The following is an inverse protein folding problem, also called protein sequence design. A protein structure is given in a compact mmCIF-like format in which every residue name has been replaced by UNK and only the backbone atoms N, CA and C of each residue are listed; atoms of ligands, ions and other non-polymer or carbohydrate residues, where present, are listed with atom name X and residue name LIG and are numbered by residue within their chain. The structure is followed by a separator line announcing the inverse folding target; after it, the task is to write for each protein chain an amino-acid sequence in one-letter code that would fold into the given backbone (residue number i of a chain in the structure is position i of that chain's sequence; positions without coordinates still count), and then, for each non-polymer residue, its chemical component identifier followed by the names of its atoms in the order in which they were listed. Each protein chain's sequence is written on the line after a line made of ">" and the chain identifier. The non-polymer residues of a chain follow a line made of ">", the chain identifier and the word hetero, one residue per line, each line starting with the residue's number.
data_IF_030220225967
#
_entry.id   IF_030220225967
#
_cell.length_a   1.000
_cell.length_b   1.000
_cell.length_c   1.000
_cell.angle_alpha   90.00
_cell.angle_beta   90.00
_cell.angle_gamma   90.00
#
_symmetry.space_group_name_H-M   'P 1'
#
loop_
_entity.id
_entity.type
_entity.pdbx_description
1 polymer ?
#
# COMPACT_ATOMS: atom_id res chain seq x y z
N UNK A 1 -16.95 17.75 -14.22
CA UNK A 1 -17.60 17.05 -13.06
C UNK A 1 -16.46 15.60 -13.01
N UNK A 2 -15.91 15.87 -11.40
CA UNK A 2 -15.28 14.42 -11.29
C UNK A 2 -16.57 13.57 -10.53
N UNK A 3 -16.35 12.33 -11.21
CA UNK A 3 -17.36 11.11 -10.79
C UNK A 3 -16.70 10.00 -10.26
N UNK A 4 -16.72 9.12 -9.00
CA UNK A 4 -16.20 8.13 -8.73
C UNK A 4 -17.30 6.83 -8.80
N UNK A 5 -17.15 5.57 -9.37
CA UNK A 5 -17.63 4.86 -9.66
C UNK A 5 -17.40 3.65 -9.12
N UNK A 6 -17.74 3.37 -7.76
CA UNK A 6 -17.05 1.85 -7.54
C UNK A 6 -18.49 0.86 -7.05
N UNK A 7 -17.92 -0.25 -8.05
CA UNK A 7 -19.09 -1.40 -8.45
C UNK A 7 -18.57 -2.80 -7.46
N UNK A 8 -19.08 -3.71 -7.16
CA UNK A 8 -18.62 -5.11 -6.53
C UNK A 8 -18.42 -5.13 -5.03
N UNK A 9 -18.14 -3.95 -4.15
CA UNK A 9 -18.78 -3.74 -2.70
C UNK A 9 -19.99 -4.64 -1.98
N UNK A 10 -21.17 -3.85 -2.62
CA UNK A 10 -22.56 -4.24 -2.32
C UNK A 10 -22.74 -5.98 -2.57
N UNK A 11 -23.16 -6.83 -1.90
CA UNK A 11 -23.56 -7.98 -2.51
C UNK A 11 -24.54 -8.74 -3.78
N UNK A 12 -24.96 -7.38 -4.39
CA UNK A 12 -26.19 -7.36 -5.47
C UNK A 12 -24.85 -6.75 -6.79
N UNK A 13 -24.27 -6.18 -6.23
CA UNK A 13 -23.39 -5.23 -7.35
C UNK A 13 -23.15 -6.07 -8.47
N UNK A 14 -23.17 -6.09 -9.77
CA UNK A 14 -22.47 -6.94 -10.25
C UNK A 14 -20.92 -7.36 -10.26
N UNK A 15 -20.35 -8.13 -10.87
CA UNK A 15 -18.77 -8.33 -11.27
C UNK A 15 -18.51 -8.90 -12.29
N UNK A 16 -16.93 -8.11 -12.69
CA UNK A 16 -16.83 -8.16 -14.28
C UNK A 16 -15.34 -9.41 -13.88
N UNK A 17 -14.86 -10.04 -15.02
CA UNK A 17 -14.02 -10.93 -15.20
C UNK A 17 -12.74 -10.89 -16.48
N UNK A 18 -11.85 -11.46 -16.08
CA UNK A 18 -11.17 -11.57 -17.42
C UNK A 18 -10.35 -12.97 -17.52
N UNK A 19 -11.01 -13.31 -18.77
CA UNK A 19 -11.66 -14.87 -19.44
C UNK A 19 -10.23 -15.65 -18.91
N UNK A 20 -9.61 -16.74 -18.80
CA UNK A 20 -8.79 -17.42 -18.64
C UNK A 20 -8.59 -18.49 -20.09
N UNK A 21 -7.42 -19.19 -20.92
CA UNK A 21 -7.69 -20.30 -21.89
C UNK A 21 -7.22 -21.65 -21.23
N UNK A 22 -8.55 -22.00 -21.69
CA UNK A 22 -8.80 -23.43 -21.06
C UNK A 22 -7.43 -24.49 -21.10
N UNK A 23 -6.78 -25.08 -19.60
CA UNK A 23 -5.98 -26.03 -19.81
C UNK A 23 -5.47 -26.63 -21.04
N UNK A 24 -6.69 -27.83 -21.34
CA UNK A 24 -6.78 -28.37 -22.72
C UNK A 24 -6.27 -27.95 -23.79
N UNK A 25 -6.74 -26.08 -23.96
CA UNK A 25 -5.78 -25.31 -25.21
C UNK A 25 -4.84 -24.69 -24.64
N UNK A 26 -3.76 -24.82 -23.56
CA UNK A 26 -2.44 -24.03 -23.36
C UNK A 26 -1.79 -24.39 -23.78
N UNK A 27 -1.60 -25.51 -24.06
CA UNK A 27 0.12 -26.43 -24.83
C UNK A 27 1.14 -25.14 -25.44
N UNK A 28 0.36 -23.93 -26.16
CA UNK A 28 1.58 -22.91 -26.29
C UNK A 28 1.78 -22.17 -25.18
N UNK A 29 0.78 -21.74 -24.29
CA UNK A 29 1.26 -20.73 -23.24
C UNK A 29 2.18 -21.57 -21.88
N UNK A 30 1.54 -22.91 -21.64
CA UNK A 30 2.58 -23.62 -21.06
C UNK A 30 4.08 -23.69 -21.12
N UNK A 31 4.47 -23.69 -22.56
CA UNK A 31 5.72 -23.88 -22.74
C UNK A 31 6.65 -21.77 -22.79
N UNK A 32 5.70 -20.81 -22.29
CA UNK A 32 6.25 -19.68 -22.15
C UNK A 32 6.90 -19.54 -20.57
N UNK A 33 7.67 -18.43 -20.22
CA UNK A 33 8.01 -18.30 -19.18
C UNK A 33 7.10 -17.88 -18.49
N UNK A 34 7.00 -17.81 -17.32
CA UNK A 34 5.95 -17.53 -16.35
C UNK A 34 5.78 -15.74 -16.07
N UNK A 35 7.16 -14.88 -16.32
CA UNK A 35 6.21 -13.64 -17.09
C UNK A 35 6.13 -13.17 -18.36
N UNK A 36 5.98 -14.53 -19.06
CA UNK A 36 5.54 -13.81 -20.24
C UNK A 36 4.14 -15.12 -20.79
N UNK A 37 3.48 -15.43 -19.72
CA UNK A 37 2.55 -15.99 -19.66
C UNK A 37 0.86 -15.30 -19.99
N UNK A 38 1.05 -14.15 -19.98
CA UNK A 38 -0.23 -13.56 -19.98
C UNK A 38 0.49 -12.10 -20.48
N UNK A 39 -0.27 -12.23 -21.76
CA UNK A 39 0.62 -10.36 -22.33
C UNK A 39 -1.00 -9.67 -21.54
N UNK A 40 -0.60 -8.40 -21.35
CA UNK A 40 -1.16 -7.13 -20.84
C UNK A 40 -2.56 -6.74 -21.58
N UNK A 41 -2.32 -6.93 -22.51
CA UNK A 41 -2.84 -6.64 -23.79
C UNK A 41 -4.54 -7.38 -24.04
N UNK A 42 -3.93 -9.05 -23.40
CA UNK A 42 -4.44 -10.45 -22.99
C UNK A 42 -5.76 -10.04 -21.80
N UNK A 43 -5.54 -9.25 -21.09
CA UNK A 43 -6.39 -8.63 -19.96
C UNK A 43 -7.87 -8.10 -20.15
N UNK A 44 -8.42 -8.64 -21.07
CA UNK A 44 -9.69 -7.72 -21.68
C UNK A 44 -10.23 -8.31 -20.82
N UNK A 45 -11.58 -7.25 -20.17
CA UNK A 45 -13.04 -7.88 -19.30
C UNK A 45 -14.13 -7.92 -19.58
N UNK A 46 -14.62 -8.93 -19.34
CA UNK A 46 -16.03 -9.02 -19.62
C UNK A 46 -17.19 -8.53 -18.83
N UNK A 47 -17.46 -7.63 -19.91
CA UNK A 47 -18.78 -6.62 -19.29
C UNK A 47 -20.11 -7.50 -19.40
N UNK A 48 -20.65 -8.06 -20.50
CA UNK A 48 -21.70 -8.62 -20.69
C UNK A 48 -21.80 -9.06 -21.86
N UNK A 49 -23.19 -10.29 -22.50
CA UNK A 49 -23.02 -10.49 -23.88
C UNK A 49 -24.97 -10.39 -24.31
N UNK A 50 -25.78 -9.06 -23.65
CA UNK A 50 -26.85 -9.49 -23.78
C UNK A 50 -26.83 -8.10 -25.11
N UNK A 51 -27.52 -8.38 -26.37
CA UNK A 51 -27.39 -7.51 -27.71
C UNK A 51 -28.63 -7.20 -27.10
N UNK A 52 -28.60 -5.33 -27.65
CA UNK A 52 -29.44 -4.16 -27.27
C UNK A 52 -30.51 -5.10 -28.96
N UNK A 53 -31.73 -4.40 -28.45
CA UNK A 53 -33.03 -5.21 -29.24
C UNK A 53 -33.24 -4.35 -30.18
N UNK A 54 -33.33 -4.60 -31.87
CA UNK A 54 -33.16 -3.89 -33.07
C UNK A 54 -31.70 -3.52 -32.85
N UNK A 55 -31.31 -3.81 -32.52
CA UNK A 55 -29.77 -3.27 -33.30
C UNK A 55 -29.22 -4.86 -34.01
N UNK A 56 -28.20 -4.41 -35.23
CA UNK A 56 -27.66 -5.38 -35.61
C UNK A 56 -26.37 -5.74 -35.38
N UNK A 57 -25.90 -4.12 -35.49
CA UNK A 57 -24.04 -3.57 -35.27
C UNK A 57 -24.03 -3.75 -34.17
N UNK A 58 -22.79 -4.06 -33.59
CA UNK A 58 -22.68 -3.34 -31.71
C UNK A 58 -23.41 -3.88 -30.97
N UNK A 59 -24.16 -4.71 -30.98
CA UNK A 59 -25.44 -4.77 -30.59
C UNK A 59 -25.33 -5.29 -28.71
N UNK A 60 -24.54 -5.53 -28.17
CA UNK A 60 -23.78 -5.96 -27.07
C UNK A 60 -23.09 -4.13 -26.87
N UNK A 61 -22.66 -3.83 -27.03
CA UNK A 61 -21.59 -2.54 -27.04
C UNK A 61 -22.96 -1.82 -26.65
N UNK A 62 -23.70 -1.59 -27.31
CA UNK A 62 -25.00 -0.64 -27.25
C UNK A 62 -25.53 -0.77 -25.82
N UNK A 63 -25.82 -2.07 -26.00
CA UNK A 63 -27.02 -2.41 -24.81
C UNK A 63 -25.72 -1.84 -23.45
N UNK A 64 -24.47 -1.89 -23.30
CA UNK A 64 -23.32 -1.77 -21.94
C UNK A 64 -23.63 -0.57 -22.52
N UNK A 65 -23.36 0.57 -23.33
CA UNK A 65 -23.19 1.79 -23.07
C UNK A 65 -24.63 2.60 -22.73
N UNK A 66 -26.12 1.27 -23.14
CA UNK A 66 -27.29 2.22 -22.63
C UNK A 66 -27.34 1.67 -20.93
N UNK A 67 -27.18 1.01 -20.13
CA UNK A 67 -26.93 0.71 -19.12
C UNK A 67 -25.84 1.46 -18.01
N UNK A 68 -24.82 1.91 -18.84
CA UNK A 68 -24.05 2.57 -17.71
C UNK A 68 -24.40 4.13 -17.92
N UNK A 69 -25.12 4.56 -18.95
CA UNK A 69 -25.62 6.20 -19.24
C UNK A 69 -26.81 5.98 -18.20
N UNK A 70 -27.98 4.55 -18.15
CA UNK A 70 -29.14 4.97 -17.25
C UNK A 70 -28.41 4.74 -15.57
N UNK A 71 -27.53 3.66 -15.39
CA UNK A 71 -27.33 3.60 -13.72
C UNK A 71 -26.10 4.49 -13.33
N UNK A 72 -25.13 4.95 -14.25
CA UNK A 72 -24.17 6.19 -13.82
C UNK A 72 -23.94 7.13 -14.61
N UNK A 73 -24.94 7.36 -15.68
CA UNK A 73 -24.86 8.89 -16.25
C UNK A 73 -23.39 8.66 -17.21
N UNK A 74 -22.99 7.88 -17.33
CA UNK A 74 -21.75 7.43 -18.35
C UNK A 74 -21.83 6.96 -19.68
N UNK A 75 -20.98 8.08 -20.29
CA UNK A 75 -21.29 8.00 -22.33
C UNK A 75 -20.22 7.56 -22.35
N UNK A 76 -19.74 6.48 -23.56
CA UNK A 76 -18.92 6.39 -24.63
C UNK A 76 -17.42 7.50 -24.66
N UNK A 77 -17.63 8.85 -24.57
CA UNK A 77 -17.27 9.52 -24.67
C UNK A 77 -16.25 9.98 -23.37
N UNK A 78 -16.53 9.39 -22.42
CA UNK A 78 -16.13 9.89 -20.51
C UNK A 78 -14.95 8.46 -20.92
N UNK A 79 -14.90 7.06 -21.73
CA UNK A 79 -13.76 6.64 -21.72
C UNK A 79 -12.70 7.20 -21.90
N UNK A 80 -12.57 8.34 -22.96
CA UNK A 80 -10.92 8.76 -23.20
C UNK A 80 -10.54 9.44 -22.20
N UNK A 81 -11.25 9.90 -21.32
CA UNK A 81 -10.77 10.57 -20.15
C UNK A 81 -10.63 9.48 -18.57
N UNK A 82 -11.39 8.68 -18.92
CA UNK A 82 -11.85 7.65 -17.19
C UNK A 82 -10.34 6.69 -16.81
N UNK A 83 -10.35 6.54 -15.99
CA UNK A 83 -9.31 6.06 -15.37
C UNK A 83 -9.86 4.63 -14.54
N UNK A 84 -9.60 3.38 -14.86
CA UNK A 84 -10.23 2.13 -14.85
C UNK A 84 -9.43 1.06 -13.33
N UNK A 85 -10.21 1.04 -12.78
CA UNK A 85 -8.86 -0.17 -11.87
C UNK A 85 -9.94 -1.41 -11.64
N UNK A 86 -9.52 -2.75 -12.04
CA UNK A 86 -10.08 -3.65 -12.13
C UNK A 86 -9.55 -4.63 -10.80
N UNK A 87 -10.25 -4.74 -9.83
CA UNK A 87 -9.86 -5.21 -8.41
C UNK A 87 -10.43 -6.62 -8.11
N UNK A 88 -9.52 -7.75 -7.65
CA UNK A 88 -10.37 -8.61 -6.84
C UNK A 88 -11.71 -8.37 -6.04
N UNK A 89 -12.97 -9.15 -6.34
CA UNK A 89 -14.21 -8.86 -5.88
C UNK A 89 -14.12 -9.47 -5.01
N UNK A 90 -14.59 -9.02 -3.63
CA UNK A 90 -15.04 -10.07 -2.39
C UNK A 90 -14.10 -9.13 -1.02
N UNK A 91 -14.77 -9.47 -0.39
CA UNK A 91 -14.78 -8.74 0.97
C UNK A 91 -13.53 -9.55 1.72
N UNK A 92 -12.93 -8.99 2.96
CA UNK A 92 -11.74 -8.88 3.79
C UNK A 92 -12.26 -9.99 4.56
N UNK A 93 -11.69 -11.31 5.06
CA UNK A 93 -12.16 -12.33 5.69
C UNK A 93 -11.56 -12.90 6.46
N UNK A 94 -11.82 -13.18 7.79
CA UNK A 94 -11.07 -14.14 9.04
C UNK A 94 -10.11 -14.95 8.47
N UNK A 95 -8.51 -15.33 8.05
CA UNK A 95 -8.32 -16.63 7.65
C UNK A 95 -7.38 -17.71 9.03
N UNK A 96 -7.46 -18.99 8.60
CA UNK A 96 -6.90 -19.64 9.77
C UNK A 96 -8.41 -20.26 10.39
N UNK A 97 -8.41 -21.95 11.55
CA UNK A 97 -9.23 -22.12 11.70
C UNK A 97 -9.34 -21.35 13.31
N UNK A 98 -8.40 -20.87 13.93
CA UNK A 98 -8.35 -19.70 14.52
C UNK A 98 -8.96 -18.43 14.62
N UNK A 99 -8.80 -18.62 13.39
CA UNK A 99 -9.64 -16.30 12.81
C UNK A 99 -8.58 -15.29 13.17
N UNK A 100 -6.93 -16.20 13.43
CA UNK A 100 -5.74 -15.26 14.26
C UNK A 100 -5.36 -14.36 12.99
N UNK A 101 -5.71 -14.40 11.22
CA UNK A 101 -5.28 -13.78 10.18
C UNK A 101 -6.12 -12.90 9.51
N UNK A 102 -6.00 -11.94 8.84
CA UNK A 102 -6.98 -11.53 7.66
C UNK A 102 -6.45 -11.90 6.51
N UNK A 103 -7.30 -12.50 5.73
CA UNK A 103 -6.90 -11.72 4.49
C UNK A 103 -7.89 -11.43 3.55
N UNK A 104 -7.68 -10.20 2.72
CA UNK A 104 -8.12 -9.29 1.73
C UNK A 104 -7.08 -9.24 0.59
N UNK A 105 -7.50 -8.23 -0.01
CA UNK A 105 -7.12 -7.42 -1.22
C UNK A 105 -6.39 -6.19 -0.70
N UNK A 106 -5.10 -5.72 -1.38
CA UNK A 106 -5.03 -4.50 -0.96
C UNK A 106 -4.43 -3.82 0.26
N UNK A 107 -3.88 -5.01 1.10
CA UNK A 107 -3.15 -4.72 2.42
C UNK A 107 -1.61 -3.98 2.47
N UNK A 108 -1.67 -4.14 1.13
CA UNK A 108 0.17 -3.47 0.74
C UNK A 108 -0.76 -2.29 -0.02
N UNK A 109 -0.75 -1.03 0.49
CA UNK A 109 -0.17 -0.55 2.14
C UNK A 109 -1.73 0.36 2.53
N UNK A 110 -2.47 -0.85 2.40
CA UNK A 110 -3.91 0.35 3.12
C UNK A 110 -3.84 -0.43 5.22
N UNK A 111 -3.14 -1.02 5.03
CA UNK A 111 -3.14 -2.19 6.15
C UNK A 111 -2.06 -0.53 7.49
N UNK A 112 -0.90 -0.52 6.93
CA UNK A 112 -0.17 0.97 7.47
C UNK A 112 -0.98 2.14 7.26
N UNK A 113 -1.37 2.24 6.15
CA UNK A 113 -2.47 3.62 6.33
C UNK A 113 -3.52 3.61 7.03
N UNK A 114 -4.07 2.55 7.59
CA UNK A 114 -5.09 2.55 8.29
C UNK A 114 -4.71 2.69 9.99
N UNK A 115 -3.49 2.03 10.11
CA UNK A 115 -3.41 1.86 11.87
C UNK A 115 -2.33 3.00 11.88
N UNK A 116 -1.56 3.96 11.06
CA UNK A 116 -1.15 5.36 11.08
C UNK A 116 -2.71 6.26 11.73
N UNK A 117 -3.46 6.07 10.60
CA UNK A 117 -4.69 6.73 11.07
C UNK A 117 -5.52 6.93 12.25
N UNK A 118 -5.16 5.41 12.73
CA UNK A 118 -6.08 4.80 14.22
C UNK A 118 -5.36 5.32 15.27
N UNK A 119 -3.92 5.43 14.95
CA UNK A 119 -2.89 5.97 15.95
C UNK A 119 -3.21 7.13 16.60
N UNK A 120 -2.79 8.10 15.24
CA UNK A 120 -3.19 9.78 15.11
C UNK A 120 -4.38 9.82 16.13
N UNK A 121 -5.84 9.43 15.78
CA UNK A 121 -7.11 9.24 16.15
C UNK A 121 -7.55 9.21 17.52
N UNK A 122 -6.26 8.48 18.47
CA UNK A 122 -5.97 7.61 19.75
C UNK A 122 -5.54 8.61 20.18
N UNK A 123 -4.90 9.41 20.08
CA UNK A 123 -3.90 10.55 20.96
C UNK A 123 -4.72 11.74 21.26
N UNK A 124 -4.60 12.07 22.42
CA UNK A 124 -5.32 12.82 22.63
C UNK A 124 -4.92 14.55 22.58
N UNK A 125 -3.27 14.42 23.51
CA UNK A 125 -2.33 15.51 23.22
C UNK A 125 -1.17 15.18 22.96
N UNK A 126 -0.76 15.65 21.95
CA UNK A 126 0.92 15.37 21.61
C UNK A 126 1.76 17.03 22.10
N UNK A 127 2.52 16.63 22.45
CA UNK A 127 3.90 18.14 22.04
C UNK A 127 4.14 18.58 20.95
N UNK A 128 4.62 17.32 20.23
CA UNK A 128 4.85 17.93 18.96
C UNK A 128 3.77 17.94 17.83
N UNK A 129 4.47 18.57 16.90
CA UNK A 129 3.29 18.32 15.73
C UNK A 129 3.22 17.31 15.18
N UNK A 130 2.18 16.59 15.43
CA UNK A 130 2.18 15.18 14.73
C UNK A 130 1.24 15.18 13.00
N UNK A 131 2.01 14.70 12.31
CA UNK A 131 1.10 14.39 10.84
C UNK A 131 1.10 12.94 9.97
N UNK A 132 0.04 13.00 9.95
CA UNK A 132 -0.37 11.56 8.87
C UNK A 132 -0.29 12.00 7.57
N UNK A 133 0.32 11.48 6.88
CA UNK A 133 0.72 11.52 5.20
C UNK A 133 0.24 10.78 4.90
N UNK A 134 -1.11 10.65 4.51
CA UNK A 134 -1.58 9.32 3.12
C UNK A 134 -1.27 10.06 1.73
N UNK A 135 -0.09 8.94 0.66
CA UNK A 135 0.17 9.30 -0.19
C UNK A 135 -0.46 7.98 -0.92
N UNK A 136 -0.28 8.48 -2.58
CA UNK A 136 -0.76 7.84 -3.73
C UNK A 136 0.67 7.35 -4.33
N UNK A 137 0.57 6.40 -5.29
CA UNK A 137 1.17 5.88 -6.54
C UNK A 137 2.68 5.44 -6.15
N UNK A 138 2.21 4.94 -4.83
CA UNK A 138 3.73 4.75 -4.10
C UNK A 138 4.39 3.25 -5.33
N UNK A 139 3.54 2.27 -6.03
CA UNK A 139 3.50 1.28 -6.57
C UNK A 139 3.89 1.17 -7.88
N UNK A 140 4.17 2.89 -8.34
CA UNK A 140 4.05 3.39 -9.68
C UNK A 140 5.78 4.06 -9.62
N UNK A 141 6.16 4.08 -8.37
CA UNK A 141 7.25 4.96 -8.30
C UNK A 141 7.20 6.52 -7.66
N UNK A 142 5.71 6.67 -6.72
CA UNK A 142 5.58 8.01 -6.12
C UNK A 142 5.96 8.99 -6.86
N UNK A 143 5.26 9.41 -8.23
CA UNK A 143 5.79 10.04 -9.01
C UNK A 143 4.15 11.16 -9.22
N UNK A 144 4.11 12.03 -9.42
CA UNK A 144 2.72 12.79 -9.67
C UNK A 144 2.23 13.39 -8.61
N UNK A 145 1.19 14.41 -8.53
CA UNK A 145 0.51 15.35 -8.24
C UNK A 145 0.25 14.81 -6.74
N UNK A 146 0.05 13.08 -6.52
CA UNK A 146 -0.93 12.70 -5.39
C UNK A 146 0.13 11.91 -5.04
N UNK A 147 1.77 11.98 -5.33
CA UNK A 147 2.90 10.80 -4.96
C UNK A 147 3.58 11.46 -4.07
N UNK A 148 4.94 11.03 -3.45
CA UNK A 148 5.09 11.50 -2.19
C UNK A 148 6.35 12.40 -3.00
N UNK A 149 6.72 12.27 -3.99
CA UNK A 149 7.41 13.35 -4.51
C UNK A 149 6.76 14.68 -4.77
N UNK A 150 5.62 15.05 -4.89
CA UNK A 150 4.83 16.10 -4.87
C UNK A 150 5.50 17.16 -3.89
N UNK A 151 5.27 18.38 -4.06
CA UNK A 151 5.03 19.53 -3.19
C UNK A 151 4.64 19.34 -2.15
N UNK A 152 3.56 18.40 -2.33
CA UNK A 152 2.59 19.05 -1.30
C UNK A 152 2.59 18.93 0.04
N UNK A 153 3.11 17.81 0.61
CA UNK A 153 3.50 18.11 2.04
C UNK A 153 4.27 19.19 1.84
N UNK A 154 5.28 19.58 1.47
CA UNK A 154 6.35 20.69 1.99
C UNK A 154 5.25 21.96 1.71
N UNK A 155 4.66 21.92 1.11
CA UNK A 155 3.53 23.55 0.92
C UNK A 155 2.14 23.45 1.51
N UNK A 156 1.64 22.28 2.34
CA UNK A 156 0.56 22.40 3.57
C UNK A 156 1.29 22.64 4.50
N UNK A 157 2.69 22.08 5.25
CA UNK A 157 3.06 22.85 6.04
C UNK A 157 3.62 24.24 5.88
N UNK A 158 3.46 24.65 5.22
CA UNK A 158 4.17 26.07 4.99
C UNK A 158 3.04 27.14 5.01
N UNK A 159 1.45 26.71 4.46
CA UNK A 159 0.44 27.01 4.39
C UNK A 159 0.12 27.19 5.99
N UNK A 160 0.31 25.94 7.12
CA UNK A 160 0.53 26.01 8.29
C UNK A 160 0.90 27.04 9.01
N UNK A 161 2.29 26.76 8.72
CA UNK A 161 3.24 27.93 9.43
C UNK A 161 2.66 29.39 9.52
N UNK A 162 2.25 29.68 7.82
CA UNK A 162 1.74 30.95 7.41
C UNK A 162 0.72 31.42 8.02
N UNK A 163 -0.45 30.56 8.37
CA UNK A 163 -1.49 30.48 9.10
C UNK A 163 -1.25 30.99 10.77
N UNK A 164 -0.16 30.27 11.43
CA UNK A 164 0.15 30.53 12.40
C UNK A 164 1.48 31.64 13.25
N UNK A 165 0.90 32.63 11.81
CA UNK A 165 2.04 33.57 11.75
C UNK A 165 3.70 33.42 12.23
N UNK A 166 4.21 32.12 11.59
CA UNK A 166 5.34 31.57 11.71
C UNK A 166 6.24 31.04 10.42
N UNK A 167 5.64 31.48 9.58
CA UNK A 167 6.35 31.23 8.41
C UNK A 167 7.15 31.81 7.98
N UNK A 168 8.45 31.22 7.68
CA UNK A 168 9.57 32.02 7.01
C UNK A 168 10.17 30.52 6.67
N UNK A 169 11.05 30.42 5.52
CA UNK A 169 11.64 29.40 4.11
C UNK A 169 12.62 28.90 5.30
N UNK A 170 13.76 29.47 5.95
CA UNK A 170 14.41 28.88 7.23
C UNK A 170 13.76 28.29 8.56
N UNK A 171 12.71 29.02 8.68
CA UNK A 171 11.87 27.71 9.89
C UNK A 171 11.35 26.57 9.04
N UNK A 172 10.57 26.85 8.05
CA UNK A 172 10.41 25.90 7.47
C UNK A 172 11.43 24.42 7.00
N UNK A 173 12.72 24.89 6.63
CA UNK A 173 13.40 23.81 6.30
C UNK A 173 14.61 23.36 7.75
N UNK A 174 14.15 24.19 8.83
CA UNK A 174 14.60 23.42 10.27
C UNK A 174 13.76 22.61 10.36
N UNK A 175 11.98 23.03 10.59
CA UNK A 175 11.24 21.96 11.11
C UNK A 175 11.46 20.56 10.38
N UNK A 176 11.15 20.69 9.38
CA UNK A 176 11.49 19.55 8.49
C UNK A 176 12.77 18.55 8.69
N UNK A 177 14.11 19.26 9.15
CA UNK A 177 15.35 18.86 9.36
C UNK A 177 15.00 17.87 10.74
N UNK A 178 14.10 18.78 11.48
CA UNK A 178 14.12 18.08 13.24
C UNK A 178 12.89 17.46 13.56
N UNK A 179 12.65 16.71 12.23
CA UNK A 179 11.33 16.24 12.08
C UNK A 179 11.93 14.46 11.94
N UNK A 180 10.89 13.56 12.55
CA UNK A 180 11.00 12.26 12.56
C UNK A 180 10.26 11.55 11.88
N UNK A 181 10.64 10.48 11.12
CA UNK A 181 9.55 9.80 10.69
C UNK A 181 9.43 8.18 10.81
N UNK A 182 8.48 7.68 10.58
CA UNK A 182 8.02 5.81 10.52
C UNK A 182 7.62 6.17 9.02
N UNK A 183 8.27 5.36 7.97
CA UNK A 183 7.73 5.41 6.67
C UNK A 183 6.91 3.93 6.88
N UNK A 184 5.55 4.55 6.75
CA UNK A 184 5.13 2.91 7.09
C UNK A 184 4.46 2.52 5.67
N UNK A 185 4.73 1.33 6.25
CA UNK A 185 4.77 0.02 4.41
C UNK A 185 4.92 -1.32 5.29
N UNK A 186 4.35 -2.04 4.61
CA UNK A 186 4.78 -3.46 4.72
C UNK A 186 5.53 -4.16 4.22
N UNK A 187 5.87 -5.35 5.14
CA UNK A 187 6.94 -5.81 4.84
C UNK A 187 6.85 -7.31 4.64
N UNK A 188 7.30 -8.22 3.65
CA UNK A 188 7.34 -9.57 3.40
C UNK A 188 7.59 -10.84 4.53
N UNK A 189 6.64 -11.46 4.86
CA UNK A 189 6.54 -12.25 6.19
C UNK A 189 7.22 -13.37 5.82
N UNK A 190 8.34 -13.97 6.81
CA UNK A 190 8.91 -15.62 6.18
C UNK A 190 7.54 -16.54 6.32
N UNK A 191 7.79 -17.31 4.66
CA UNK A 191 6.65 -17.76 3.86
C UNK A 191 7.88 -19.25 4.31
N UNK A 192 7.24 -20.66 4.49
CA UNK A 192 7.94 -22.12 4.56
C UNK A 192 7.56 -22.52 3.41
N UNK A 193 7.30 -22.09 2.76
CA UNK A 193 7.00 -22.92 1.07
C UNK A 193 7.99 -21.93 -0.10
N UNK A 194 8.59 -21.11 0.63
CA UNK A 194 9.40 -20.61 -0.12
C UNK A 194 10.96 -20.20 0.58
N UNK A 195 11.30 -20.87 1.58
CA UNK A 195 12.76 -20.58 2.42
C UNK A 195 13.85 -20.29 1.60
N UNK A 196 13.84 -20.85 0.44
CA UNK A 196 15.33 -20.31 -0.11
C UNK A 196 15.18 -19.04 -0.98
N UNK A 197 14.17 -18.16 -0.47
CA UNK A 197 14.33 -16.26 -0.57
C UNK A 197 14.37 -15.76 0.50
N UNK A 198 14.55 -15.90 1.73
CA UNK A 198 14.55 -15.46 2.98
C UNK A 198 15.96 -15.96 3.33
N UNK A 199 16.80 -14.87 4.26
CA UNK A 199 17.82 -14.99 5.29
C UNK A 199 16.91 -15.22 6.74
N UNK A 200 17.02 -16.42 7.04
CA UNK A 200 16.13 -17.18 8.29
C UNK A 200 16.43 -15.82 9.28
N UNK A 201 17.78 -15.00 10.24
CA UNK A 201 17.56 -14.45 10.70
C UNK A 201 17.98 -13.28 10.75
N UNK A 202 16.99 -12.57 9.54
CA UNK A 202 16.87 -11.25 9.20
C UNK A 202 15.33 -11.44 8.07
N UNK A 203 14.17 -12.20 8.94
CA UNK A 203 13.15 -11.82 8.05
C UNK A 203 12.40 -11.65 9.05
N UNK A 204 11.27 -11.23 8.81
CA UNK A 204 9.77 -10.94 10.03
C UNK A 204 9.10 -12.10 10.18
N UNK A 205 8.17 -12.63 10.80
CA UNK A 205 7.44 -13.21 10.88
C UNK A 205 6.28 -13.14 11.67
N UNK A 206 5.04 -14.32 11.79
CA UNK A 206 3.88 -13.53 12.02
C UNK A 206 3.68 -13.32 13.46
N UNK A 207 3.17 -13.07 14.29
CA UNK A 207 2.43 -13.48 15.57
C UNK A 207 4.40 -12.26 16.36
N UNK A 208 4.85 -11.23 15.62
CA UNK A 208 6.11 -10.65 16.25
C UNK A 208 6.49 -9.24 16.69
N UNK A 209 5.40 -8.96 16.06
CA UNK A 209 4.55 -7.58 16.15
C UNK A 209 5.28 -6.64 14.51
N UNK A 210 4.85 -5.14 15.14
CA UNK A 210 5.84 -4.09 14.56
C UNK A 210 7.02 -4.28 13.63
N UNK A 211 7.33 -4.23 12.37
CA UNK A 211 8.59 -4.70 11.74
C UNK A 211 9.14 -3.70 11.28
N UNK A 212 10.91 -3.34 12.17
CA UNK A 212 11.33 -2.51 11.44
C UNK A 212 12.51 -2.77 10.53
N UNK A 213 12.71 -2.49 9.39
CA UNK A 213 13.61 -2.43 8.33
C UNK A 213 14.26 -1.15 8.44
N UNK A 214 15.52 -1.69 8.58
CA UNK A 214 16.56 -0.79 9.04
C UNK A 214 17.19 -0.11 7.78
N UNK A 215 17.36 -0.91 6.66
CA UNK A 215 18.02 -0.87 5.03
C UNK A 215 16.62 -1.20 4.46
N UNK A 216 16.44 -0.06 3.66
CA UNK A 216 15.23 -0.29 2.30
C UNK A 216 15.59 0.13 1.29
N UNK A 217 15.27 -0.95 -0.04
CA UNK A 217 16.40 -0.61 -1.21
C UNK A 217 15.96 -1.68 -2.28
N UNK A 218 15.89 -1.16 -4.06
CA UNK A 218 16.00 -2.59 -4.65
C UNK A 218 17.22 -2.29 -4.94
N UNK A 219 18.04 -4.11 -4.95
CA UNK A 219 19.54 -3.88 -6.02
C UNK A 219 20.30 -3.21 -5.99
N UNK A 220 20.60 -3.03 -4.27
CA UNK A 220 21.90 -1.92 -4.01
C UNK A 220 21.52 -0.77 -3.46
N UNK A 221 21.82 0.13 -4.49
CA UNK A 221 21.42 1.67 -4.29
C UNK A 221 20.39 2.53 -4.95
N UNK A 222 19.25 1.82 -5.40
CA UNK A 222 18.17 2.61 -5.92
C UNK A 222 17.19 3.01 -5.30
N UNK A 223 16.67 4.07 -4.71
CA UNK A 223 15.56 4.11 -3.68
C UNK A 223 15.49 3.85 -2.33
N UNK A 224 16.55 3.77 -1.57
CA UNK A 224 17.65 3.72 -0.74
C UNK A 224 17.32 4.74 0.46
N UNK A 225 17.01 3.94 1.81
CA UNK A 225 16.94 4.03 3.18
C UNK A 225 18.10 3.62 4.14
N UNK A 226 18.89 4.13 4.77
CA UNK A 226 19.65 3.38 5.99
C UNK A 226 19.56 3.81 7.30
N UNK A 227 18.17 3.45 7.88
CA UNK A 227 18.15 4.51 8.92
C UNK A 227 19.40 4.57 10.19
N UNK A 228 19.47 5.32 10.67
CA UNK A 228 20.68 5.73 11.65
C UNK A 228 20.28 5.02 12.86
N UNK A 229 21.44 4.41 13.42
CA UNK A 229 21.56 3.54 14.85
C UNK A 229 20.94 4.21 16.11
N UNK A 230 21.17 5.36 16.35
CA UNK A 230 20.84 6.12 17.13
C UNK A 230 18.85 6.50 17.53
N UNK A 231 18.63 6.78 16.09
CA UNK A 231 17.45 6.24 15.76
C UNK A 231 16.57 5.46 15.95
N UNK A 232 17.05 4.22 15.83
CA UNK A 232 17.05 2.49 15.75
C UNK A 232 16.84 2.22 17.49
N UNK A 233 17.83 2.89 17.91
CA UNK A 233 18.14 2.50 19.58
C UNK A 233 17.09 3.58 20.48
N UNK A 234 16.82 4.23 20.13
CA UNK A 234 15.46 5.41 20.35
C UNK A 234 14.06 4.80 20.55
N UNK A 235 13.64 4.46 18.96
CA UNK A 235 12.72 3.89 19.15
C UNK A 235 12.24 2.48 19.57
N UNK A 236 13.22 1.31 19.79
CA UNK A 236 13.33 0.55 20.76
C UNK A 236 13.09 0.44 22.12
N UNK A 237 13.66 1.55 22.57
CA UNK A 237 13.05 2.33 23.54
C UNK A 237 12.04 2.54 24.32
N UNK A 238 11.21 3.43 22.93
CA UNK A 238 10.00 3.52 23.40
C UNK A 238 8.90 2.47 22.93
N UNK A 239 9.47 1.37 22.46
CA UNK A 239 8.88 0.32 22.31
C UNK A 239 8.58 -0.40 23.68
N UNK A 240 9.65 -0.80 23.92
CA UNK A 240 10.14 -1.30 25.07
C UNK A 240 9.05 -0.54 26.33
N UNK A 241 8.84 0.30 26.79
CA UNK A 241 9.03 1.49 26.92
C UNK A 241 7.14 1.39 27.65
N UNK A 242 6.30 1.55 26.15
CA UNK A 242 5.13 1.31 25.77
C UNK A 242 4.51 -0.66 25.86
N UNK A 243 5.35 -1.59 26.58
CA UNK A 243 4.87 -2.62 25.96
C UNK A 243 4.40 -3.23 24.78
N UNK A 244 5.47 -2.17 23.62
CA UNK A 244 5.21 -2.96 21.90
C UNK A 244 5.61 -3.74 21.71
N UNK A 245 5.17 -4.89 21.08
CA UNK A 245 6.12 -6.21 20.37
C UNK A 245 6.38 -5.51 19.35
N UNK A 246 7.19 -5.84 18.82
CA UNK A 246 8.68 -5.38 17.68
C UNK A 246 9.43 -6.27 17.01
N UNK A 247 9.69 -6.54 16.15
CA UNK A 247 10.98 -6.98 15.54
C UNK A 247 11.89 -6.47 14.50
N UNK A 248 13.26 -6.56 13.78
CA UNK A 248 13.77 -6.01 13.05
C UNK A 248 14.13 -6.99 11.34
N UNK A 249 13.71 -6.58 10.56
CA UNK A 249 14.04 -7.44 9.19
C UNK A 249 14.01 -6.69 7.93
N UNK A 250 14.44 -7.25 7.36
CA UNK A 250 14.88 -7.31 6.00
C UNK A 250 14.00 -8.10 5.12
N UNK A 251 13.82 -6.85 3.73
CA UNK A 251 12.56 -7.79 2.98
C UNK A 251 13.86 -8.76 1.78
N UNK A 252 13.89 -10.14 2.21
CA UNK A 252 14.34 -11.19 1.33
C UNK A 252 15.52 -11.68 2.04
N UNK A 253 16.51 -12.25 1.40
CA UNK A 253 18.03 -12.33 0.91
C UNK A 253 18.51 -11.18 0.12
N UNK A 254 19.67 -10.62 0.90
CA UNK A 254 20.60 -9.39 0.65
C UNK A 254 20.45 -9.22 -1.35
N UNK A 255 20.91 -10.28 -1.43
CA UNK A 255 21.44 -10.54 -3.29
C UNK A 255 19.80 -10.80 -4.08
N UNK A 256 19.23 -11.41 -3.48
CA UNK A 256 17.96 -11.57 -4.77
C UNK A 256 16.59 -10.81 -4.15
N UNK A 257 16.33 -10.14 -3.11
CA UNK A 257 15.13 -9.51 -2.55
C UNK A 257 15.75 -8.25 -2.37
N UNK A 258 14.91 -7.26 -1.91
CA UNK A 258 14.93 -5.67 -1.63
C UNK A 258 13.39 -5.06 -2.25
N UNK A 259 13.42 -4.08 -1.87
CA UNK A 259 11.92 -3.42 -2.16
C UNK A 259 12.14 -1.81 -2.03
N UNK A 260 12.14 -0.88 -3.22
CA UNK A 260 12.03 0.68 -2.65
C UNK A 260 11.23 0.81 -1.48
N UNK A 261 10.68 1.90 -1.08
CA UNK A 261 9.56 2.16 -0.74
C UNK A 261 9.67 3.85 -0.33
N UNK A 262 8.49 4.88 0.11
CA UNK A 262 9.01 6.21 0.16
C UNK A 262 10.18 6.90 0.88
N UNK A 263 10.76 5.71 2.18
CA UNK A 263 11.15 6.63 3.25
C UNK A 263 12.86 7.46 2.53
N UNK A 264 13.25 6.83 1.38
CA UNK A 264 14.59 7.84 0.85
C UNK A 264 13.92 9.44 0.52
N UNK A 265 12.63 9.42 0.24
CA UNK A 265 12.50 10.45 -0.23
C UNK A 265 11.92 11.68 0.60
N UNK A 266 11.52 11.26 1.97
CA UNK A 266 12.03 12.26 3.07
C UNK A 266 13.17 12.35 3.39
N UNK A 267 13.73 11.33 3.55
CA UNK A 267 14.97 11.51 4.42
C UNK A 267 16.04 12.65 3.33
N UNK A 268 15.56 12.98 2.16
CA UNK A 268 15.94 14.42 1.76
C UNK A 268 16.13 15.17 2.45
N UNK A 269 14.90 15.50 2.85
CA UNK A 269 14.73 16.84 4.22
C UNK A 269 15.71 16.76 5.39
N UNK A 270 16.54 15.76 5.70
CA UNK A 270 17.56 15.65 6.43
C UNK A 270 16.85 15.06 7.34
N UNK A 271 15.77 14.21 7.39
CA UNK A 271 14.75 14.11 8.61
C UNK A 271 15.78 12.51 8.97
N UNK A 272 15.57 11.91 9.82
CA UNK A 272 15.63 10.77 10.71
C UNK A 272 14.39 9.95 10.20
N UNK A 273 14.36 8.74 9.48
CA UNK A 273 13.55 7.99 8.58
C UNK A 273 13.83 6.79 8.62
N UNK A 274 12.75 5.48 9.54
CA UNK A 274 12.68 4.16 8.76
C UNK A 274 11.63 3.77 8.53
N UNK A 275 11.51 2.53 7.72
CA UNK A 275 10.90 1.63 7.37
C UNK A 275 9.63 1.32 8.70
N UNK A 276 8.55 0.79 8.82
CA UNK A 276 8.30 0.38 9.99
C UNK A 276 6.75 0.40 9.98
N UNK A 277 6.24 -1.39 9.30
CA UNK A 277 5.26 -2.05 9.54
C UNK A 277 4.77 -3.14 9.30
N UNK A 278 3.55 -3.69 8.61
CA UNK A 278 3.10 -4.96 9.51
C UNK A 278 3.58 -6.29 7.95
N UNK A 279 3.95 -7.47 8.89
CA UNK A 279 4.47 -8.86 8.38
C UNK A 279 3.53 -8.92 7.29
N UNK A 280 3.67 -9.44 6.00
CA UNK A 280 2.62 -9.38 5.19
C UNK A 280 3.16 -10.89 4.31
N UNK A 281 2.11 -11.73 4.07
CA UNK A 281 2.27 -12.79 2.87
C UNK A 281 1.23 -12.24 2.06
N UNK A 282 1.76 -13.20 0.69
CA UNK A 282 1.62 -13.07 0.05
C UNK A 282 1.31 -11.61 -1.09
N UNK A 283 2.00 -10.49 -0.47
CA UNK A 283 2.19 -9.27 -1.08
C UNK A 283 1.79 -9.23 -2.81
N UNK A 284 0.96 -8.42 -2.99
CA UNK A 284 0.71 -7.98 -4.68
C UNK A 284 0.30 -9.15 -5.32
N UNK A 285 0.03 -10.17 -4.55
CA UNK A 285 -1.21 -11.29 -4.85
C UNK A 285 -2.43 -10.45 -4.59
N UNK A 286 -3.81 -11.31 -5.66
CA UNK A 286 -5.35 -11.11 -5.38
C UNK A 286 -5.94 -10.66 -3.60
N UNK A 287 -4.95 -12.00 -3.28
CA UNK A 287 -5.40 -12.24 -1.80
C UNK A 287 -4.20 -12.19 -0.91
N UNK A 288 -3.99 -10.91 -0.22
CA UNK A 288 -2.46 -11.00 1.08
C UNK A 288 -3.41 -11.59 2.08
N UNK A 289 -2.09 -11.68 3.18
CA UNK A 289 -2.77 -12.40 4.48
C UNK A 289 -1.87 -11.54 5.43
N UNK A 290 -2.49 -11.12 6.59
CA UNK A 290 -1.54 -10.93 7.82
C UNK A 290 -2.25 -11.35 9.05
N UNK A 291 -1.10 -11.08 10.10
CA UNK A 291 -1.73 -11.47 11.18
C UNK A 291 -2.53 -10.13 12.28
N UNK A 292 -3.26 -10.66 13.09
CA UNK A 292 -3.85 -9.87 13.56
C UNK A 292 -3.42 -9.01 14.92
N UNK A 293 -2.62 -9.76 15.41
CA UNK A 293 -2.01 -9.15 16.43
C UNK A 293 -0.59 -8.65 15.86
N UNK A 294 -0.13 -8.78 14.50
CA UNK A 294 1.42 -7.63 14.41
C UNK A 294 0.19 -6.19 13.23
N UNK A 295 -0.92 -6.60 13.28
CA UNK A 295 -1.68 -5.14 12.96
C UNK A 295 -1.64 -4.38 14.35
N UNK A 296 -1.92 -5.20 15.10
CA UNK A 296 -2.67 -4.06 16.65
C UNK A 296 -1.17 -3.74 17.17
N UNK A 297 -0.13 -4.46 17.32
CA UNK A 297 1.29 -4.28 17.55
C UNK A 297 1.56 -3.03 16.95
N UNK A 298 1.40 -2.60 15.70
CA UNK A 298 1.75 -1.83 14.43
C UNK A 298 1.09 -0.57 15.12
N UNK A 299 -0.25 -0.49 15.61
CA UNK A 299 -0.83 0.50 15.46
C UNK A 299 -0.56 1.22 16.79
N UNK A 300 -0.36 0.36 17.80
CA UNK A 300 -0.10 0.37 19.35
C UNK A 300 1.92 1.47 19.29
N UNK A 301 2.44 0.48 18.18
CA UNK A 301 3.45 1.08 18.18
C UNK A 301 3.81 2.17 17.33
N UNK A 302 3.07 2.60 16.40
CA UNK A 302 2.84 4.18 15.66
C UNK A 302 2.63 4.95 16.92
N UNK A 303 1.58 4.48 17.90
CA UNK A 303 0.90 5.40 19.10
C UNK A 303 2.03 5.75 19.87
N UNK A 304 2.55 4.83 20.28
CA UNK A 304 3.85 4.95 21.44
C UNK A 304 4.79 6.47 20.50
N UNK A 305 5.33 6.44 19.56
CA UNK A 305 6.14 7.04 18.34
C UNK A 305 5.33 8.28 18.71
N UNK A 306 4.10 8.61 18.51
CA UNK A 306 3.13 9.87 18.19
C UNK A 306 3.03 10.98 19.51
N UNK A 307 3.02 9.57 20.53
CA UNK A 307 3.60 10.32 22.34
C UNK A 307 4.38 10.52 23.06
N UNK A 308 5.47 10.37 22.27
CA UNK A 308 6.82 10.72 22.96
C UNK A 308 7.24 12.03 22.82
N UNK A 309 8.33 12.44 23.77
CA UNK A 309 8.98 13.51 23.86
C UNK A 309 10.11 13.44 23.50
#
# INVERSE_FOLDING_TARGET
>A
TKINIVIGEEDNDPVLGISDLLIHLSGEQLQKKANEVIACEDLNVLVGNIPLEGKEKDAVKENILALLKEKYDFEEEDFISAEFEIVPAGKARDLGLDKSMVMGYGQDDRICAYTSLMALLEVENVEKTSVILLVDKEEVGSIGATGMHSRFFENSLAEVMDRMGQYSELKLKRALQNSLMLSADVTAAYDPNYPSACEKKNTAYFAKGLVFSKYTGARGKSGCNDANPEFIAWLRKIMEKNNVSYQTAELGKVDQGGGGTIAYILAQYNMEVIDCGVALQNMHAPWEVSSKVDIFETKNGYKAFLIEE
#
